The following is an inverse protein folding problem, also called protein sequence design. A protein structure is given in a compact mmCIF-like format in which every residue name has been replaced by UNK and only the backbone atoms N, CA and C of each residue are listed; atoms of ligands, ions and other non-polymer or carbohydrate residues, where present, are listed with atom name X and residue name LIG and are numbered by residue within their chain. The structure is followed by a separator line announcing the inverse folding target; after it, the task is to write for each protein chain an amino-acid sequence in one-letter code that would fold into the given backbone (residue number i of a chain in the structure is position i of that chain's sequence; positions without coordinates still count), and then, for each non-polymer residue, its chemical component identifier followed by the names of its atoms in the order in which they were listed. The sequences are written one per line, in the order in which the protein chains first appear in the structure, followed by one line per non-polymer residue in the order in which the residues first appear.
data_IF_339311102689
#
_entry.id   IF_339311102689
#
_cell.length_a   1.000
_cell.length_b   1.000
_cell.length_c   1.000
_cell.angle_alpha   90.00
_cell.angle_beta   90.00
_cell.angle_gamma   90.00
#
_symmetry.space_group_name_H-M   'P 1'
#
loop_
_entity.id
_entity.type
_entity.pdbx_description
1 polymer ?
#
# COMPACT_ATOMS: atom_id res chain seq x y z
N UNK A 1 0.45 -38.17 -26.83
CA UNK A 1 0.13 -37.80 -25.59
C UNK A 1 1.38 -37.25 -24.88
N UNK A 2 2.33 -37.25 -24.61
CA UNK A 2 4.22 -36.69 -24.66
C UNK A 2 4.04 -34.99 -25.17
N UNK A 3 3.72 -35.14 -26.52
CA UNK A 3 4.37 -34.12 -27.31
C UNK A 3 2.87 -32.84 -26.85
N UNK A 4 1.35 -33.26 -27.04
CA UNK A 4 0.95 -32.46 -26.37
C UNK A 4 1.12 -31.80 -25.13
N UNK A 5 1.60 -33.09 -24.33
CA UNK A 5 1.61 -32.24 -22.73
C UNK A 5 2.81 -31.12 -22.82
N UNK A 6 3.84 -31.45 -23.43
CA UNK A 6 5.12 -30.40 -23.58
C UNK A 6 5.16 -29.16 -24.13
N UNK A 7 3.93 -29.27 -25.46
CA UNK A 7 3.40 -28.25 -26.11
C UNK A 7 2.62 -27.64 -25.55
N UNK A 8 1.56 -28.03 -24.86
CA UNK A 8 0.64 -27.03 -23.63
C UNK A 8 1.55 -26.92 -22.65
N UNK A 9 2.58 -27.28 -22.17
CA UNK A 9 3.32 -26.55 -21.04
C UNK A 9 4.04 -25.15 -21.43
N UNK A 10 4.31 -25.55 -22.48
CA UNK A 10 5.38 -24.31 -23.73
C UNK A 10 5.01 -23.10 -23.96
N UNK A 11 3.49 -23.38 -24.05
CA UNK A 11 2.74 -22.70 -24.79
C UNK A 11 1.78 -22.21 -23.41
N UNK A 12 1.54 -22.41 -22.48
CA UNK A 12 1.15 -21.89 -20.93
C UNK A 12 2.61 -20.69 -20.57
N UNK A 13 3.58 -21.44 -20.16
CA UNK A 13 4.46 -20.47 -20.14
C UNK A 13 4.67 -19.63 -20.74
N UNK A 14 4.65 -19.39 -22.04
CA UNK A 14 4.75 -18.37 -23.08
C UNK A 14 3.83 -16.89 -22.79
N UNK A 15 2.28 -17.98 -22.98
CA UNK A 15 1.48 -16.82 -22.57
C UNK A 15 1.53 -15.98 -21.12
N UNK A 16 2.08 -17.34 -20.08
CA UNK A 16 2.47 -16.15 -18.93
C UNK A 16 3.77 -15.28 -18.45
N UNK A 17 4.17 -15.43 -19.68
CA UNK A 17 5.78 -14.50 -19.91
C UNK A 17 5.06 -13.04 -20.27
N UNK A 18 4.32 -13.35 -21.43
CA UNK A 18 3.55 -12.42 -22.41
C UNK A 18 2.89 -11.57 -21.76
N UNK A 19 1.84 -11.98 -20.74
CA UNK A 19 1.17 -11.21 -19.44
C UNK A 19 2.36 -10.60 -19.29
N UNK A 20 3.40 -11.04 -18.24
CA UNK A 20 4.22 -10.71 -17.46
C UNK A 20 4.82 -9.09 -17.94
N UNK A 21 4.93 -9.60 -19.27
CA UNK A 21 5.90 -8.65 -20.14
C UNK A 21 5.03 -7.35 -20.14
N UNK A 22 3.86 -7.75 -20.44
CA UNK A 22 2.55 -6.56 -20.43
C UNK A 22 2.38 -5.90 -19.39
N UNK A 23 2.67 -6.52 -18.22
CA UNK A 23 2.06 -5.37 -16.98
C UNK A 23 3.45 -4.97 -16.62
N UNK A 24 4.69 -5.91 -16.58
CA UNK A 24 5.73 -5.37 -16.12
C UNK A 24 5.99 -3.96 -16.05
N UNK A 25 5.71 -2.90 -16.99
CA UNK A 25 5.91 -1.48 -16.98
C UNK A 25 5.14 -0.98 -15.99
N UNK A 26 3.96 -0.98 -15.58
CA UNK A 26 3.21 -0.80 -15.10
C UNK A 26 3.70 -0.71 -13.33
N UNK A 27 3.93 -2.33 -13.29
CA UNK A 27 4.11 -2.42 -12.33
C UNK A 27 5.61 -1.69 -11.90
N UNK A 28 6.30 -1.45 -12.44
CA UNK A 28 8.26 -1.00 -12.28
C UNK A 28 7.20 0.68 -11.84
N UNK A 29 6.34 1.04 -12.56
CA UNK A 29 5.90 2.53 -12.75
C UNK A 29 5.18 2.56 -11.39
N UNK A 30 4.67 1.92 -10.98
CA UNK A 30 3.67 1.82 -9.67
C UNK A 30 4.30 2.09 -8.66
N UNK A 31 5.59 1.17 -8.51
CA UNK A 31 6.36 0.94 -7.43
C UNK A 31 7.24 2.27 -6.99
N UNK A 32 7.53 2.49 -8.58
CA UNK A 32 8.58 3.95 -8.40
C UNK A 32 7.72 4.96 -8.01
N UNK A 33 6.50 5.09 -8.05
CA UNK A 33 5.65 6.43 -7.85
C UNK A 33 5.41 6.32 -6.18
N UNK A 34 5.15 5.03 -5.51
CA UNK A 34 4.54 4.63 -4.44
C UNK A 34 6.31 4.75 -3.71
N UNK A 35 7.38 4.42 -4.15
CA UNK A 35 8.31 4.51 -3.16
C UNK A 35 8.98 6.48 -3.21
N UNK A 36 8.61 6.51 -4.27
CA UNK A 36 8.95 8.31 -4.29
C UNK A 36 8.10 9.04 -2.99
N UNK A 37 6.76 8.39 -3.06
CA UNK A 37 5.89 9.67 -2.52
C UNK A 37 6.18 8.68 -0.71
N UNK A 38 6.39 7.61 -0.82
CA UNK A 38 6.61 7.48 0.39
C UNK A 38 8.15 7.60 1.61
N UNK A 39 9.32 7.86 0.63
CA UNK A 39 10.85 8.88 1.04
C UNK A 39 10.01 10.08 0.96
N UNK A 40 9.13 11.02 0.21
CA UNK A 40 9.17 12.45 0.46
C UNK A 40 8.15 13.00 1.35
N UNK A 41 6.99 11.47 1.68
CA UNK A 41 6.04 12.03 2.84
C UNK A 41 6.37 11.41 4.23
N UNK A 42 6.53 12.46 5.16
CA UNK A 42 6.67 12.17 6.15
C UNK A 42 5.55 11.65 7.27
N UNK A 43 5.64 10.81 8.20
CA UNK A 43 4.29 10.01 8.95
C UNK A 43 3.94 10.74 10.32
N UNK A 44 5.12 11.98 10.69
CA UNK A 44 4.80 13.09 11.83
C UNK A 44 3.62 13.82 11.08
N UNK A 45 4.07 13.93 9.84
CA UNK A 45 3.43 15.28 8.80
C UNK A 45 1.80 15.30 8.32
N UNK A 46 1.44 13.34 8.07
CA UNK A 46 0.68 12.86 7.53
C UNK A 46 -0.12 13.11 9.24
N UNK A 47 0.31 12.59 10.39
CA UNK A 47 -0.04 12.54 11.79
C UNK A 47 -1.28 13.83 11.99
N UNK A 48 -0.05 14.81 11.92
CA UNK A 48 -0.68 15.92 12.17
C UNK A 48 -1.77 16.40 10.72
N UNK A 49 -1.73 16.49 9.89
CA UNK A 49 -2.67 16.77 9.33
C UNK A 49 -3.68 15.76 8.85
N UNK A 50 -3.57 14.80 9.43
CA UNK A 50 -4.91 13.95 9.42
C UNK A 50 -5.69 13.66 11.03
N UNK A 51 -4.95 14.25 11.47
CA UNK A 51 -5.84 14.93 13.19
C UNK A 51 -6.39 15.37 13.13
N UNK A 52 -6.85 16.24 11.87
CA UNK A 52 -8.48 17.16 12.13
C UNK A 52 -9.86 16.64 12.43
N UNK A 53 -10.85 16.36 13.08
CA UNK A 53 -11.83 15.67 12.61
C UNK A 53 -12.91 15.97 11.97
N UNK A 54 -12.50 17.25 10.75
CA UNK A 54 -12.92 18.32 10.31
C UNK A 54 -12.99 17.22 8.58
N UNK A 55 -14.21 18.13 7.71
CA UNK A 55 -14.29 17.71 6.36
C UNK A 55 -12.90 17.74 5.68
N UNK A 56 -12.22 18.94 6.10
CA UNK A 56 -10.60 19.18 5.55
C UNK A 56 -9.37 17.71 5.65
N UNK A 57 -9.83 17.29 6.82
CA UNK A 57 -8.87 15.95 7.55
C UNK A 57 -9.17 15.08 6.66
N UNK A 58 -10.30 14.95 6.68
CA UNK A 58 -11.38 13.93 5.74
C UNK A 58 -10.62 14.05 4.03
N UNK A 59 -11.05 14.77 3.43
CA UNK A 59 -10.37 15.03 2.04
C UNK A 59 -9.18 15.05 2.06
N UNK A 60 -8.09 15.52 3.22
CA UNK A 60 -6.70 15.72 3.22
C UNK A 60 -6.46 13.98 3.31
N UNK A 61 -6.88 13.13 3.76
CA UNK A 61 -6.64 11.57 4.23
C UNK A 61 -7.03 10.92 3.00
N UNK A 62 -8.37 11.39 2.31
CA UNK A 62 -8.11 10.41 0.68
C UNK A 62 -7.20 11.10 -0.31
N UNK A 63 -6.88 12.10 0.26
CA UNK A 63 -5.88 12.34 -0.99
C UNK A 63 -4.30 11.78 -1.11
N UNK A 64 -3.99 12.12 0.46
CA UNK A 64 -2.85 11.46 0.48
C UNK A 64 -2.89 9.85 0.49
N UNK A 65 -3.84 8.96 0.62
CA UNK A 65 -4.71 7.78 0.21
C UNK A 65 -4.09 7.21 -0.95
N UNK A 66 -4.44 8.16 -1.73
CA UNK A 66 -4.96 8.00 -3.16
C UNK A 66 -3.13 7.93 -3.98
N UNK A 67 -2.55 8.70 -3.19
CA UNK A 67 -1.29 9.56 -3.73
C UNK A 67 -0.35 7.87 -3.32
N UNK A 68 -0.42 7.33 -1.96
CA UNK A 68 0.61 6.49 -1.09
C UNK A 68 0.36 5.00 -1.86
N UNK A 69 -0.28 4.79 -2.25
CA UNK A 69 -0.33 3.40 -3.52
C UNK A 69 0.35 2.63 -2.55
N UNK A 70 -0.24 2.51 -1.61
CA UNK A 70 0.02 0.74 -0.93
C UNK A 70 -0.80 -0.03 -0.83
N UNK A 71 -0.08 -1.50 -1.32
CA UNK A 71 -1.25 -2.63 -0.84
C UNK A 71 -1.75 -2.68 0.33
N UNK A 72 -3.18 -3.64 0.69
CA UNK A 72 -3.49 -3.63 1.76
C UNK A 72 -2.86 -3.55 3.07
N UNK A 73 -1.46 -4.53 3.02
CA UNK A 73 -1.13 -5.00 4.03
C UNK A 73 -0.18 -3.51 4.68
N UNK A 74 0.60 -2.95 3.26
CA UNK A 74 1.13 -1.35 3.81
C UNK A 74 0.44 -0.50 4.24
N UNK A 75 -1.09 -0.30 3.59
CA UNK A 75 -2.29 0.48 4.43
C UNK A 75 -2.26 0.70 5.56
N UNK A 76 -2.55 -0.71 5.97
CA UNK A 76 -2.91 -1.11 7.67
C UNK A 76 -1.65 -0.58 8.40
N UNK A 77 -0.37 -1.37 7.97
CA UNK A 77 0.57 -0.54 8.46
C UNK A 77 1.14 0.96 9.03
N UNK A 78 0.88 1.43 7.91
CA UNK A 78 1.02 2.90 7.94
C UNK A 78 -0.25 3.73 8.70
N UNK A 79 -1.65 2.99 8.56
CA UNK A 79 -2.57 3.18 8.96
C UNK A 79 -2.04 3.19 10.81
N UNK A 80 -1.86 2.27 11.14
CA UNK A 80 -1.48 2.10 12.49
C UNK A 80 -0.68 3.09 13.32
N UNK A 81 0.39 3.26 12.30
CA UNK A 81 1.44 4.02 12.80
C UNK A 81 0.69 5.36 12.67
N UNK A 82 -0.35 6.01 12.01
CA UNK A 82 -1.05 7.24 12.21
C UNK A 82 -2.29 7.11 13.45
N UNK A 83 -2.45 6.22 13.22
CA UNK A 83 -3.42 6.02 14.46
C UNK A 83 -2.76 6.48 16.18
N UNK A 84 -1.66 5.71 16.37
CA UNK A 84 -0.86 5.92 17.16
C UNK A 84 -0.09 7.20 17.59
N UNK A 85 -0.01 8.08 16.31
CA UNK A 85 0.59 9.52 16.10
C UNK A 85 -0.75 10.41 16.53
N UNK A 86 -1.95 9.97 16.79
CA UNK A 86 -2.71 11.05 16.98
C UNK A 86 -4.05 11.14 15.83
N UNK A 87 -3.52 10.64 14.73
CA UNK A 87 -4.83 10.72 13.14
C UNK A 87 -5.98 10.47 13.76
N UNK A 88 -7.23 11.11 13.78
CA UNK A 88 -8.16 11.08 13.34
C UNK A 88 -8.68 9.32 12.99
N UNK A 89 -9.69 8.80 13.84
CA UNK A 89 -9.95 6.63 13.44
C UNK A 89 -10.58 7.28 12.04
N UNK A 90 -11.55 8.12 11.93
CA UNK A 90 -12.30 7.98 10.40
C UNK A 90 -11.12 8.68 9.42
N UNK A 91 -10.58 9.38 9.46
CA UNK A 91 -9.12 9.69 8.79
C UNK A 91 -8.13 8.69 7.86
N UNK A 92 -7.63 8.12 8.94
CA UNK A 92 -6.87 6.92 9.01
C UNK A 92 -7.72 5.70 8.06
N UNK A 93 -9.12 5.34 8.29
CA UNK A 93 -9.51 4.26 7.25
C UNK A 93 -10.06 5.01 6.36
N UNK A 94 -10.27 6.45 6.29
CA UNK A 94 -10.41 7.12 4.86
C UNK A 94 -9.15 6.80 3.82
N UNK A 95 -7.82 7.30 4.39
CA UNK A 95 -6.69 6.99 3.75
C UNK A 95 -6.39 5.67 3.39
N UNK A 96 -7.08 4.63 4.32
CA UNK A 96 -6.84 3.10 4.19
C UNK A 96 -7.75 2.71 2.76
N UNK A 97 -8.81 3.24 2.67
CA UNK A 97 -9.78 3.07 1.36
C UNK A 97 -9.15 4.08 0.13
N UNK A 98 -8.85 4.85 0.22
CA UNK A 98 -8.12 5.69 -0.67
C UNK A 98 -7.02 4.93 -1.52
N UNK A 99 -5.84 4.05 -0.21
CA UNK A 99 -4.71 3.85 -0.86
C UNK A 99 -5.05 2.94 -1.30
N UNK A 100 -6.03 1.97 -1.81
CA UNK A 100 -6.49 0.68 -2.20
C UNK A 100 -7.51 0.96 -3.37
N UNK A 101 -8.38 2.08 -3.05
CA UNK A 101 -9.21 2.30 -4.54
C UNK A 101 -9.10 3.34 -5.10
N UNK A 102 -8.42 4.09 -4.50
CA UNK A 102 -8.07 5.44 -5.71
C UNK A 102 -6.97 5.79 -6.20
N UNK A 103 -6.46 4.46 -6.40
CA UNK A 103 -4.63 5.01 -6.62
C UNK A 103 -4.08 4.96 -8.30
N UNK A 104 -3.46 6.03 -8.50
CA UNK A 104 -3.43 6.46 -9.41
C UNK A 104 -3.11 5.61 -10.71
N UNK A 105 -2.16 4.79 -10.54
CA UNK A 105 -2.08 3.66 -11.02
C UNK A 105 -3.11 2.65 -11.56
N UNK A 106 -4.46 2.63 -10.48
CA UNK A 106 -5.15 1.97 -11.12
C UNK A 106 -6.26 2.84 -12.16
N UNK A 107 -5.81 4.22 -11.40
CA UNK A 107 -6.96 4.97 -12.54
C UNK A 107 -6.67 5.30 -13.83
N UNK A 108 -4.79 5.46 -14.12
CA UNK A 108 -4.30 5.09 -15.38
C UNK A 108 -4.56 3.90 -16.43
N UNK A 109 -4.57 3.02 -15.52
CA UNK A 109 -4.74 1.41 -16.29
C UNK A 109 -5.99 1.66 -16.81
N UNK A 110 -7.00 1.76 -16.07
CA UNK A 110 -8.92 2.25 -16.36
C UNK A 110 -8.85 3.07 -17.70
N UNK A 111 -8.05 4.54 -17.69
CA UNK A 111 -8.08 4.89 -18.75
C UNK A 111 -7.57 4.64 -19.86
N UNK A 112 -6.33 3.75 -19.50
CA UNK A 112 -5.88 3.48 -21.14
C UNK A 112 -6.71 2.22 -21.62
N UNK A 113 -7.93 1.18 -20.90
CA UNK A 113 -8.01 0.31 -21.19
C UNK A 113 -9.57 0.13 -21.41
N UNK A 114 -9.87 0.73 -20.53
CA UNK A 114 -11.65 1.15 -20.68
C UNK A 114 -12.12 2.70 -20.55
N UNK A 115 -11.13 3.41 -20.81
CA UNK A 115 -11.40 4.83 -21.28
C UNK A 115 -11.90 5.85 -19.86
N UNK A 116 -12.31 7.15 -20.76
CA UNK A 116 -12.12 7.89 -19.86
C UNK A 116 -13.68 8.09 -18.65
N UNK A 117 -15.24 7.14 -19.09
CA UNK A 117 -16.15 7.31 -18.53
C UNK A 117 -16.10 5.98 -17.28
N UNK A 118 -15.35 5.24 -17.84
CA UNK A 118 -14.59 4.23 -16.46
C UNK A 118 -13.95 4.63 -15.42
N UNK A 119 -13.35 5.53 -15.76
CA UNK A 119 -12.07 6.58 -14.74
C UNK A 119 -13.24 7.34 -13.48
N UNK A 120 -14.14 7.91 -14.43
CA UNK A 120 -14.86 9.09 -13.81
C UNK A 120 -15.28 7.81 -12.93
N UNK A 121 -16.39 7.23 -13.11
CA UNK A 121 -16.88 5.93 -12.49
C UNK A 121 -16.08 5.30 -11.42
N UNK A 122 -14.83 5.16 -11.49
CA UNK A 122 -14.10 4.97 -10.22
C UNK A 122 -13.67 5.87 -9.19
N UNK A 123 -13.34 7.10 -9.88
CA UNK A 123 -13.38 8.12 -8.80
C UNK A 123 -14.51 8.42 -8.07
N UNK A 124 -15.48 8.53 -8.89
CA UNK A 124 -16.90 8.52 -7.59
C UNK A 124 -17.55 7.34 -7.20
N UNK A 125 -17.23 6.46 -7.41
CA UNK A 125 -17.22 5.47 -6.60
C UNK A 125 -16.78 5.38 -5.67
N UNK A 126 -15.32 5.35 -5.82
CA UNK A 126 -14.47 5.45 -4.41
C UNK A 126 -14.49 6.32 -3.58
N UNK A 127 -14.86 7.60 -4.08
CA UNK A 127 -15.76 8.81 -2.94
C UNK A 127 -16.87 8.44 -2.77
N UNK A 128 -17.52 7.88 -3.32
CA UNK A 128 -19.08 7.73 -2.42
C UNK A 128 -18.61 6.40 -1.44
N UNK A 129 -17.96 5.71 -1.79
CA UNK A 129 -17.62 4.61 -1.26
C UNK A 129 -17.05 5.14 0.53
N UNK A 130 -15.63 5.69 -0.07
CA UNK A 130 -15.51 6.73 1.29
C UNK A 130 -16.48 7.89 2.45
N UNK A 131 -17.17 8.29 1.71
CA UNK A 131 -18.18 8.86 2.41
C UNK A 131 -19.44 7.81 3.00
N UNK A 132 -19.52 7.19 2.15
CA UNK A 132 -20.55 5.66 2.73
C UNK A 132 -19.57 4.96 4.40
N UNK A 133 -18.78 4.95 4.36
CA UNK A 133 -17.85 4.17 5.02
C UNK A 133 -17.60 5.27 6.56
N UNK A 134 -17.30 6.42 6.44
CA UNK A 134 -17.18 7.71 6.90
C UNK A 134 -18.51 7.65 7.84
N UNK A 135 -19.46 7.62 7.30
CA UNK A 135 -21.58 7.70 7.58
C UNK A 135 -21.64 6.82 8.55
N UNK A 136 -21.00 5.40 8.02
CA UNK A 136 -21.43 3.93 8.77
C UNK A 136 -20.38 4.20 9.96
N UNK A 137 -19.40 4.18 10.06
CA UNK A 137 -18.23 4.75 11.08
C UNK A 137 -19.22 5.70 12.31
N UNK A 138 -19.35 6.75 11.79
CA UNK A 138 -19.54 7.84 12.39
C UNK A 138 -21.35 7.66 13.05
N UNK A 139 -22.16 6.71 12.61
CA UNK A 139 -23.42 5.73 13.12
C UNK A 139 -23.45 4.38 13.77
N UNK A 140 -22.03 4.10 13.66
CA UNK A 140 -21.91 2.68 14.53
C UNK A 140 -21.60 2.81 15.54
N UNK A 141 -19.88 3.58 15.57
CA UNK A 141 -18.96 3.51 16.49
C UNK A 141 -18.79 5.00 17.15
N UNK A 142 -18.88 5.02 18.26
CA UNK A 142 -19.18 6.07 19.14
C UNK A 142 -17.59 6.56 19.54
N UNK A 143 -17.49 7.82 19.04
CA UNK A 143 -16.22 8.25 18.87
C UNK A 143 -14.96 8.56 20.41
N UNK A 144 -15.76 8.03 21.45
CA UNK A 144 -14.86 7.96 22.70
C UNK A 144 -14.20 6.54 22.57
N UNK A 145 -14.55 5.64 22.22
CA UNK A 145 -13.70 4.14 21.54
C UNK A 145 -12.73 4.50 20.76
N UNK A 146 -12.59 5.01 20.18
CA UNK A 146 -11.42 5.46 19.72
C UNK A 146 -10.09 5.75 20.20
N UNK A 147 -10.56 6.77 21.08
CA UNK A 147 -9.67 7.43 22.03
C UNK A 147 -8.96 6.13 23.41
N UNK A 148 -10.13 5.23 23.60
CA UNK A 148 -9.94 4.30 24.57
C UNK A 148 -9.03 3.51 24.07
N UNK A 149 -9.07 2.88 23.01
CA UNK A 149 -8.45 1.96 22.15
C UNK A 149 -6.85 2.72 21.74
N UNK A 150 -6.80 3.86 21.56
CA UNK A 150 -5.38 4.71 21.43
C UNK A 150 -4.74 4.84 22.83
N UNK A 151 -5.53 5.00 23.37
CA UNK A 151 -5.23 4.82 25.24
C UNK A 151 -4.51 3.43 25.45
N UNK A 152 -5.49 2.65 25.54
CA UNK A 152 -4.94 0.92 25.81
C UNK A 152 -3.72 0.18 24.93
N UNK A 153 -3.62 0.82 23.67
CA UNK A 153 -2.95 0.38 22.79
C UNK A 153 -1.30 0.77 23.35
N UNK A 154 -1.74 2.65 23.30
CA UNK A 154 -0.47 3.15 24.22
C UNK A 154 -0.22 2.52 25.58
N UNK A 155 -0.61 2.55 26.68
CA UNK A 155 -0.39 1.63 27.57
C UNK A 155 0.09 0.29 27.56
N UNK A 156 -0.37 -0.39 26.62
CA UNK A 156 -0.36 -1.33 26.43
C UNK A 156 1.14 -1.66 26.06
N UNK A 157 2.08 -0.99 25.10
CA UNK A 157 3.04 -0.61 24.61
C UNK A 157 4.36 -0.51 25.80
N UNK A 158 4.02 0.39 26.56
CA UNK A 158 4.52 0.92 27.68
C UNK A 158 4.77 -0.02 28.44
N UNK A 159 3.91 -0.73 28.88
CA UNK A 159 3.79 -1.84 29.89
C UNK A 159 4.80 -3.20 29.49
N UNK A 160 4.48 -3.26 27.74
CA UNK A 160 5.69 -4.51 27.56
C UNK A 160 7.27 -3.86 27.31
N UNK A 161 7.67 -2.64 27.61
CA UNK A 161 8.60 -2.13 26.49
C UNK A 161 8.56 -2.15 25.37
N UNK A 162 7.83 -2.15 24.84
CA UNK A 162 7.72 -2.07 23.69
C UNK A 162 8.34 -0.83 22.87
N UNK A 163 8.86 -1.07 22.72
CA UNK A 163 9.72 0.18 21.48
C UNK A 163 9.54 0.16 20.32
N UNK A 164 8.73 1.03 19.46
CA UNK A 164 8.19 0.55 18.41
C UNK A 164 9.27 1.53 17.35
N UNK A 165 9.19 0.57 16.12
CA UNK A 165 10.36 1.22 15.41
C UNK A 165 9.76 2.39 14.96
N UNK A 166 10.47 3.50 15.17
CA UNK A 166 10.32 4.80 14.57
C UNK A 166 9.98 4.81 12.94
N UNK A 167 10.82 4.14 12.04
CA UNK A 167 9.97 3.93 10.66
C UNK A 167 9.20 3.39 10.50
N UNK A 168 8.56 2.03 11.11
CA UNK A 168 7.52 1.25 10.63
C UNK A 168 6.12 1.00 11.05
N UNK A 169 6.40 1.73 12.55
CA UNK A 169 5.23 1.89 13.88
C UNK A 169 5.10 0.73 14.15
N UNK A 170 6.19 -0.85 14.09
CA UNK A 170 5.56 -2.15 14.42
C UNK A 170 6.66 -2.00 15.73
N UNK A 171 6.43 -3.42 16.33
CA UNK A 171 7.18 -3.32 17.76
C UNK A 171 8.65 -3.61 17.70
N UNK A 172 9.20 -3.27 18.44
CA UNK A 172 11.05 -3.20 17.14
C UNK A 172 11.64 -4.07 18.41
N UNK A 173 13.06 -4.51 17.44
CA UNK A 173 13.15 -6.04 18.45
C UNK A 173 14.67 -5.67 18.88
N UNK A 174 15.29 -6.28 20.02
CA UNK A 174 16.77 -6.08 20.97
C UNK A 174 17.73 -6.13 19.57
N UNK A 175 17.74 -6.89 18.84
CA UNK A 175 18.48 -7.14 17.86
C UNK A 175 18.64 -5.90 17.02
N UNK A 176 17.82 -5.52 16.59
CA UNK A 176 18.26 -3.89 15.60
C UNK A 176 17.55 -2.95 16.44
N UNK A 177 19.03 -2.12 17.29
CA UNK A 177 19.08 -1.15 18.11
C UNK A 177 19.81 0.15 17.50
N UNK A 178 19.41 0.79 17.90
CA UNK A 178 20.59 2.29 17.67
C UNK A 178 20.39 3.42 19.04
N UNK A 179 21.50 3.53 19.27
CA UNK A 179 21.85 4.34 20.02
C UNK A 179 21.42 5.93 19.95
N UNK A 180 21.34 6.81 19.39
CA UNK A 180 21.50 8.36 19.38
C UNK A 180 22.28 9.40 19.95
N UNK A 181 22.71 9.96 19.45
CA UNK A 181 23.60 10.64 20.14
C UNK A 181 22.90 11.60 21.32
N UNK A 182 21.76 11.71 21.53
CA UNK A 182 21.12 12.17 22.16
C UNK A 182 20.61 11.47 23.76
N UNK A 183 21.38 9.74 23.44
CA UNK A 183 21.12 9.04 24.77
C UNK A 183 19.94 8.24 24.55
N UNK A 184 19.06 8.13 23.75
CA UNK A 184 17.94 7.53 23.56
C UNK A 184 17.98 6.29 22.58
N UNK A 185 17.64 5.11 23.37
CA UNK A 185 17.90 3.42 22.22
C UNK A 185 16.74 3.63 21.79
N UNK A 186 16.79 3.91 20.17
CA UNK A 186 15.46 3.31 19.31
C UNK A 186 15.51 1.98 19.17
N UNK A 187 14.65 0.99 19.01
CA UNK A 187 14.35 -0.19 18.45
C UNK A 187 13.41 -0.40 17.23
N UNK A 188 14.48 -1.30 16.33
CA UNK A 188 13.54 -1.44 14.67
C UNK A 188 12.91 -2.81 14.64
N UNK A 189 12.19 -3.28 13.69
CA UNK A 189 11.24 -4.17 13.73
C UNK A 189 12.40 -5.40 12.89
N UNK A 190 13.00 -4.31 11.85
CA UNK A 190 13.58 -5.44 11.00
C UNK A 190 15.18 -4.77 11.15
N UNK A 191 16.18 -5.24 10.22
CA UNK A 191 17.58 -4.54 9.93
C UNK A 191 16.83 -3.73 8.99
N UNK A 192 16.14 -3.92 7.64
CA UNK A 192 15.53 -2.62 6.92
C UNK A 192 15.13 -1.68 7.51
N UNK A 193 14.23 -1.79 8.62
CA UNK A 193 13.50 -0.32 9.16
C UNK A 193 15.14 1.06 9.70
N UNK A 194 15.73 -0.02 10.55
CA UNK A 194 17.00 0.63 11.10
C UNK A 194 18.09 1.13 9.84
N UNK A 195 18.25 0.43 8.85
CA UNK A 195 19.36 1.11 7.80
C UNK A 195 18.04 2.41 7.01
N UNK A 196 16.59 2.50 7.62
CA UNK A 196 15.61 3.57 6.37
C UNK A 196 16.22 4.56 7.49
N UNK A 197 15.68 4.26 9.10
CA UNK A 197 16.26 5.40 9.83
C UNK A 197 17.50 5.94 10.13
N UNK A 198 18.47 5.49 9.66
CA UNK A 198 20.03 5.66 9.62
C UNK A 198 20.28 6.89 7.87
N UNK A 199 19.87 5.92 7.52
CA UNK A 199 19.69 6.77 6.02
C UNK A 199 18.33 8.44 6.15
N UNK A 200 17.76 7.90 7.27
CA UNK A 200 16.99 9.36 7.30
C UNK A 200 17.57 10.01 8.30
N UNK A 201 18.20 9.98 9.06
CA UNK A 201 19.07 10.74 10.06
C UNK A 201 20.13 11.51 8.95
N UNK A 202 20.76 10.99 8.69
CA UNK A 202 22.00 11.48 7.69
C UNK A 202 21.35 12.13 6.77
N UNK A 203 20.35 12.53 6.34
CA UNK A 203 19.77 13.27 5.48
C UNK A 203 19.06 14.55 6.24
N UNK A 204 19.96 15.84 6.86
CA UNK A 204 19.38 17.00 7.91
C UNK A 204 19.22 18.30 6.08
N UNK A 205 19.39 17.97 4.84
CA UNK A 205 18.52 18.71 3.67
C UNK A 205 16.95 19.24 3.66
N UNK A 206 16.61 20.48 2.83
CA UNK A 206 15.77 20.69 2.55
C UNK A 206 14.79 19.74 1.59
N UNK A 207 13.60 19.56 1.47
CA UNK A 207 13.33 18.84 0.64
C UNK A 207 13.45 19.13 -1.25
N UNK A 208 13.53 19.90 -1.52
CA UNK A 208 14.10 20.52 -2.77
C UNK A 208 15.66 20.17 -3.28
N UNK A 209 16.26 20.48 -1.98
CA UNK A 209 17.54 19.95 -2.25
C UNK A 209 17.79 18.64 -2.34
N UNK A 210 16.68 17.63 -1.29
CA UNK A 210 16.72 16.45 -1.27
C UNK A 210 16.54 15.82 -2.49
N UNK A 211 15.48 16.55 -3.32
CA UNK A 211 14.73 15.86 -4.34
C UNK A 211 15.85 15.91 -5.78
N UNK A 212 17.11 16.57 -5.29
CA UNK A 212 17.95 16.21 -6.42
C UNK A 212 19.45 15.87 -6.15
N UNK A 213 19.59 15.41 -4.83
CA UNK A 213 20.55 14.74 -4.30
C UNK A 213 20.59 13.50 -4.15
N UNK A 214 21.94 12.76 -4.05
CA UNK A 214 22.23 11.72 -4.42
C UNK A 214 21.92 10.45 -2.88
N UNK A 215 21.36 11.15 -2.27
CA UNK A 215 21.01 10.62 -1.00
C UNK A 215 19.77 10.37 -0.93
N UNK A 216 18.77 11.01 -1.61
CA UNK A 216 17.33 11.10 -2.00
C UNK A 216 16.69 9.80 -2.98
N UNK A 217 17.85 10.15 -4.07
CA UNK A 217 17.54 9.15 -5.11
C UNK A 217 17.79 7.18 -4.31
N UNK A 218 19.35 7.38 -3.55
CA UNK A 218 19.61 6.11 -2.98
C UNK A 218 18.55 5.74 -1.84
N UNK A 219 17.04 6.62 -1.31
CA UNK A 219 16.21 6.12 -0.43
C UNK A 219 15.49 5.67 -1.39
N UNK A 220 14.59 6.31 -2.27
CA UNK A 220 13.86 5.89 -3.30
C UNK A 220 14.13 4.61 -3.83
N UNK A 221 15.60 4.41 -4.27
CA UNK A 221 15.85 2.67 -4.67
C UNK A 221 15.92 1.89 -3.85
N UNK A 222 15.95 1.94 -2.33
CA UNK A 222 15.87 1.16 -1.47
C UNK A 222 14.71 1.00 -0.94
N UNK A 223 13.84 1.77 -1.00
CA UNK A 223 12.32 1.61 -1.24
C UNK A 223 11.69 0.98 -2.01
N UNK A 224 12.13 1.13 -3.45
CA UNK A 224 11.59 0.50 -4.21
C UNK A 224 12.28 -1.04 -4.54
N UNK A 225 13.11 -0.97 -3.78
CA UNK A 225 13.68 -2.20 -3.39
C UNK A 225 13.57 -3.60 -2.72
N UNK A 226 12.68 -3.17 -1.42
CA UNK A 226 11.83 -3.71 -0.38
C UNK A 226 10.23 -3.82 -0.96
N UNK A 227 10.07 -2.86 -1.71
CA UNK A 227 8.78 -2.97 -2.29
C UNK A 227 8.31 -4.44 -3.55
N UNK A 228 9.58 -4.05 -4.28
CA UNK A 228 10.03 -5.21 -5.28
C UNK A 228 10.05 -6.72 -4.59
N UNK A 229 11.15 -6.34 -3.29
CA UNK A 229 11.28 -8.04 -3.15
C UNK A 229 10.20 -8.45 -2.11
N UNK A 230 8.96 -7.72 -1.66
CA UNK A 230 7.77 -8.46 -1.55
C UNK A 230 6.54 -8.53 -1.75
N UNK A 231 6.82 -8.61 -3.58
CA UNK A 231 5.79 -8.95 -4.32
C UNK A 231 6.24 -9.68 -5.18
N UNK A 232 7.40 -9.56 -5.68
CA UNK A 232 7.85 -10.85 -6.76
C UNK A 232 7.13 -11.67 -7.22
N UNK A 233 7.32 -12.54 -5.97
CA UNK A 233 6.92 -14.30 -6.41
C UNK A 233 5.66 -14.48 -5.97
N UNK A 234 4.65 -13.58 -6.05
CA UNK A 234 3.25 -13.88 -5.70
C UNK A 234 3.05 -12.97 -7.62
N UNK A 235 3.26 -12.42 -8.13
CA UNK A 235 3.53 -11.56 -8.99
C UNK A 235 3.89 -12.91 -10.08
N UNK A 236 5.04 -13.36 -9.83
CA UNK A 236 5.55 -14.83 -11.01
C UNK A 236 4.68 -15.49 -11.03
N UNK A 237 4.36 -16.05 -9.57
CA UNK A 237 3.33 -17.30 -9.36
C UNK A 237 1.91 -16.92 -9.65
N UNK A 238 1.78 -15.89 -9.87
CA UNK A 238 0.18 -15.04 -9.97
C UNK A 238 0.12 -15.40 -12.28
N UNK A 239 1.48 -14.71 -12.69
CA UNK A 239 1.42 -14.57 -14.07
C UNK A 239 1.55 -16.11 -14.61
N UNK A 240 1.80 -17.44 -13.59
CA UNK A 240 2.50 -18.37 -14.16
C UNK A 240 1.19 -19.64 -14.21
N UNK A 241 0.50 -19.08 -13.10
CA UNK A 241 -0.70 -19.63 -12.96
C UNK A 241 -1.61 -19.34 -13.63
N UNK A 242 -2.08 -18.26 -13.64
CA UNK A 242 -2.86 -17.62 -15.15
C UNK A 242 -2.74 -18.32 -16.51
N UNK A 243 -1.47 -18.69 -16.92
CA UNK A 243 -0.75 -18.96 -18.59
C UNK A 243 -1.37 -20.44 -18.32
N UNK A 244 -0.98 -21.14 -16.93
CA UNK A 244 -1.64 -22.63 -16.67
C UNK A 244 -2.94 -22.82 -17.20
N UNK A 245 -3.86 -21.93 -16.52
CA UNK A 245 -5.26 -22.03 -16.34
C UNK A 245 -5.58 -21.56 -18.03
N UNK A 246 -5.53 -20.57 -18.64
CA UNK A 246 -5.56 -20.17 -19.91
C UNK A 246 -5.59 -21.51 -20.68
N UNK A 247 -4.53 -22.38 -20.83
CA UNK A 247 -3.91 -23.53 -21.43
C UNK A 247 -5.20 -24.80 -21.24
N UNK A 248 -5.02 -25.07 -20.10
CA UNK A 248 -5.87 -26.26 -19.37
C UNK A 248 -7.07 -26.20 -19.00
N UNK A 249 -7.46 -24.72 -18.38
CA UNK A 249 -9.48 -25.23 -18.34
C UNK A 249 -9.77 -24.41 -19.61
N UNK A 250 -11.06 -25.70 -19.77
CA UNK A 250 -11.46 -25.29 -20.63
C UNK A 250 -12.67 -24.31 -20.98
N UNK A 251 -12.97 -23.41 -21.87
CA UNK A 251 -14.66 -22.51 -21.66
C UNK A 251 -15.54 -22.98 -20.75
N UNK A 252 -16.01 -24.25 -21.14
CA UNK A 252 -16.83 -24.72 -20.78
C UNK A 252 -17.21 -24.98 -19.40
N UNK A 253 -15.79 -24.45 -18.24
CA UNK A 253 -15.60 -24.78 -17.42
C UNK A 253 -16.22 -23.61 -16.37
N UNK A 254 -15.74 -22.40 -17.56
CA UNK A 254 -15.68 -21.20 -17.09
C UNK A 254 -17.00 -20.17 -17.50
N UNK A 255 -17.62 -21.18 -18.34
CA UNK A 255 -19.47 -20.89 -18.75
C UNK A 255 -20.02 -21.69 -17.83
N UNK A 256 -20.02 -22.69 -17.13
CA UNK A 256 -20.76 -23.62 -16.16
C UNK A 256 -20.70 -22.52 -14.70
N UNK A 257 -19.68 -22.30 -14.43
CA UNK A 257 -19.49 -21.26 -13.18
C UNK A 257 -19.60 -19.70 -13.01
N UNK A 258 -19.10 -19.72 -14.33
CA UNK A 258 -20.34 -18.06 -14.17
C UNK A 258 -21.45 -18.35 -15.43
N UNK A 259 -22.53 -18.72 -14.63
CA UNK A 259 -23.66 -18.51 -15.32
C UNK A 259 -23.82 -17.68 -16.52
N UNK A 260 -23.62 -17.87 -17.36
CA UNK A 260 -23.76 -17.18 -18.71
C UNK A 260 -25.33 -17.42 -18.45
N UNK A 261 -25.91 -16.24 -18.19
CA UNK A 261 -27.64 -16.13 -18.70
C UNK A 261 -27.75 -16.35 -19.96
N UNK A 262 -28.66 -17.58 -20.31
CA UNK A 262 -29.54 -17.72 -21.66
C UNK A 262 -29.58 -16.57 -21.70
N UNK A 263 -29.33 -16.17 -23.28
CA UNK A 263 -29.09 -14.53 -23.87
C UNK A 263 -30.83 -14.78 -24.06
N UNK A 264 -31.57 -13.44 -23.54
CA UNK A 264 -33.33 -13.39 -23.45
C UNK A 264 -33.53 -11.96 -23.02
N UNK A 265 -32.62 -11.29 -22.66
CA UNK A 265 -32.71 -9.29 -23.07
C UNK A 265 -32.08 -8.39 -24.16
#
# INVERSE_FOLDING_TARGET
MQTVLLDGIFESLRIGVGFLWTAAWAIIMGLLITSLVQVYVSKERMAKVLGEENLRGLTKATVFGAASSGCSFGAVAIGKGLFKKGAHAVNVLAFMFASTNLIVELGLMILILLGWEFLVAELLGGVILIAVMALLVHLTLPENLFDEVRQELNQHDREHGVTEDPTCGMEGKDRYSLTTDGGETLKFCSAGCLETYQQEAASSGGWRDELLSWGGWYKVGNQYRKEWSMIWKDVIAGFLISGFVIVFVPQWVWNALFLQGRDSW
#
